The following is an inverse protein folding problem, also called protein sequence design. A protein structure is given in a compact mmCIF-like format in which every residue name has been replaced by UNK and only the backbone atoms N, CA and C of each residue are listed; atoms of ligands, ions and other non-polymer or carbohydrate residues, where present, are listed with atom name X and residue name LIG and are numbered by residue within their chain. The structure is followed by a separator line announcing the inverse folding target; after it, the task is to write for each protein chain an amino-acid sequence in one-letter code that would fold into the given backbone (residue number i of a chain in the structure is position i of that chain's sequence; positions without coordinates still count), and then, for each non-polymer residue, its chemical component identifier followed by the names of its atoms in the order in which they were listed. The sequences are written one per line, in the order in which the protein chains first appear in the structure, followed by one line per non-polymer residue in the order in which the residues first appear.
data_IF_800624461096
#
_entry.id   IF_800624461096
#
_cell.length_a   1.000
_cell.length_b   1.000
_cell.length_c   1.000
_cell.angle_alpha   90.00
_cell.angle_beta   90.00
_cell.angle_gamma   90.00
#
_symmetry.space_group_name_H-M   'P 1'
#
loop_
_entity.id
_entity.type
_entity.pdbx_description
1 polymer ?
#
# COMPACT_ATOMS: atom_id res chain seq x y z
N UNK A 1 10.35 1.66 -3.39
CA UNK A 1 9.62 2.67 -2.87
C UNK A 1 9.12 2.29 -1.06
N UNK A 2 9.03 3.03 -0.19
CA UNK A 2 9.38 2.61 1.14
C UNK A 2 7.89 3.69 1.38
N UNK A 3 6.78 3.14 2.63
CA UNK A 3 5.90 4.25 3.18
C UNK A 3 4.95 3.77 3.70
N UNK A 4 4.27 4.62 4.42
CA UNK A 4 3.92 3.57 5.73
C UNK A 4 2.02 3.41 5.81
N UNK A 5 1.56 2.34 6.32
CA UNK A 5 0.37 2.07 6.07
C UNK A 5 -0.71 3.08 5.87
N UNK A 6 -1.79 4.03 5.60
CA UNK A 6 -2.08 4.86 6.47
C UNK A 6 -3.89 4.53 7.40
N UNK A 7 -3.71 2.95 6.40
CA UNK A 7 -5.63 2.95 6.40
C UNK A 7 -6.01 1.64 5.80
N UNK A 8 -6.68 0.61 6.61
CA UNK A 8 -6.86 -0.33 5.94
C UNK A 8 -8.50 -0.43 6.02
N UNK A 9 -8.85 -1.15 4.76
CA UNK A 9 -10.70 -1.48 5.01
C UNK A 9 -11.13 -2.84 5.44
N UNK A 10 -11.93 -3.16 5.48
CA UNK A 10 -12.40 -4.17 5.45
C UNK A 10 -13.08 -4.84 3.97
N UNK A 11 -12.81 -4.21 3.03
CA UNK A 11 -13.30 -4.60 1.99
C UNK A 11 -11.64 -4.75 0.68
N UNK A 12 -11.07 -5.53 1.77
CA UNK A 12 -9.26 -5.82 1.00
C UNK A 12 -8.66 -4.92 0.62
N UNK A 13 -8.57 -3.80 0.29
CA UNK A 13 -7.97 -2.35 0.18
C UNK A 13 -7.65 -1.38 1.09
N UNK A 14 -6.38 -0.51 1.08
CA UNK A 14 -6.42 0.33 1.92
C UNK A 14 -5.08 1.59 1.18
N UNK A 15 -4.76 1.91 1.98
CA UNK A 15 -3.59 3.56 1.78
C UNK A 15 -2.47 3.15 2.53
N UNK A 16 -1.77 3.76 1.69
CA UNK A 16 -0.12 3.90 2.16
C UNK A 16 0.26 5.32 1.52
N UNK A 17 0.36 5.92 3.10
CA UNK A 17 1.32 7.36 3.05
C UNK A 17 2.74 7.31 2.46
N UNK A 18 3.26 7.85 1.45
CA UNK A 18 4.71 8.20 0.94
C UNK A 18 5.02 9.33 1.59
N UNK A 19 5.96 9.26 2.19
CA UNK A 19 6.77 10.85 2.56
C UNK A 19 7.35 11.28 1.57
N UNK A 20 6.62 12.70 2.22
CA UNK A 20 7.17 13.87 0.69
C UNK A 20 6.10 13.84 -0.63
N UNK A 21 5.06 12.98 -0.31
CA UNK A 21 4.06 12.95 -1.77
C UNK A 21 2.77 13.89 -0.52
N UNK A 22 1.82 14.05 -0.99
CA UNK A 22 0.65 15.18 -0.84
C UNK A 22 -0.66 13.77 -0.76
N UNK A 23 -0.38 12.97 -1.65
CA UNK A 23 -1.43 12.29 -2.24
C UNK A 23 -0.75 10.56 -1.45
N UNK A 24 -2.44 10.09 -0.42
CA UNK A 24 -1.81 8.73 -0.40
C UNK A 24 -1.83 7.69 -1.77
N UNK A 25 -1.46 6.42 -2.01
CA UNK A 25 -1.32 5.61 -2.84
C UNK A 25 -2.36 4.53 -2.29
N UNK A 26 -3.18 4.16 -3.14
CA UNK A 26 -4.21 3.07 -3.14
C UNK A 26 -3.51 1.21 -3.30
N UNK A 27 -3.77 0.65 -2.63
CA UNK A 27 -2.88 -0.91 -3.21
C UNK A 27 -4.50 -2.05 -2.28
N UNK A 28 -4.04 -3.05 -3.16
CA UNK A 28 -5.57 -3.83 -2.77
C UNK A 28 -4.61 -5.32 -2.34
N UNK A 29 -5.69 -5.98 -1.55
CA UNK A 29 -4.62 -6.94 -1.34
C UNK A 29 -3.93 -8.25 -2.22
N UNK A 30 -4.59 -7.73 -3.10
CA UNK A 30 -4.16 -8.76 -4.18
C UNK A 30 -2.51 -8.63 -4.77
N UNK A 31 -2.30 -6.88 -4.20
CA UNK A 31 -1.37 -6.68 -4.69
C UNK A 31 0.04 -6.76 -3.51
N UNK A 32 0.13 -8.07 -2.99
CA UNK A 32 0.81 -7.94 -1.30
C UNK A 32 1.46 -9.48 -2.11
N UNK A 33 2.88 -9.44 -2.16
CA UNK A 33 3.94 -10.41 -2.63
C UNK A 33 4.36 -10.83 -1.26
N UNK A 34 4.37 -11.83 -0.69
CA UNK A 34 4.78 -12.33 0.72
C UNK A 34 4.34 -12.11 2.14
N UNK A 35 3.61 -11.77 2.40
CA UNK A 35 2.60 -11.47 3.28
C UNK A 35 0.88 -11.20 2.88
N UNK A 36 0.29 -11.47 3.85
CA UNK A 36 -1.31 -11.33 3.62
C UNK A 36 -2.01 -9.93 4.30
N UNK A 37 -3.26 -9.79 3.92
CA UNK A 37 -3.87 -8.57 3.83
C UNK A 37 -3.42 -8.36 5.86
N UNK A 38 -3.89 -8.98 6.03
CA UNK A 38 -4.11 -9.63 7.55
C UNK A 38 -2.90 -8.98 8.45
N UNK A 39 -2.19 -9.68 7.68
CA UNK A 39 -0.81 -9.03 8.17
C UNK A 39 -0.16 -8.16 8.23
N UNK A 40 -0.66 -6.91 7.41
CA UNK A 40 -0.19 -5.11 7.56
C UNK A 40 -1.32 -4.85 8.47
N UNK A 41 -0.58 -4.07 9.75
CA UNK A 41 -1.32 -2.81 10.17
C UNK A 41 -0.99 -1.48 9.91
N UNK A 42 -2.05 -0.74 10.34
CA UNK A 42 -1.78 0.88 10.19
C UNK A 42 -0.43 1.40 10.71
N UNK A 43 0.08 2.05 10.29
CA UNK A 43 1.53 2.63 10.80
C UNK A 43 2.55 1.25 10.70
N UNK A 44 2.77 0.24 10.02
CA UNK A 44 3.15 -0.27 9.55
C UNK A 44 4.28 -0.06 8.25
N UNK A 45 5.43 0.05 7.98
CA UNK A 45 5.80 0.38 7.19
C UNK A 45 6.02 -0.82 6.27
N UNK A 46 6.36 -0.68 5.05
CA UNK A 46 5.99 -1.26 4.08
C UNK A 46 7.04 -0.95 2.62
N UNK A 47 7.46 -1.69 1.63
CA UNK A 47 8.27 -1.46 0.13
C UNK A 47 7.44 -1.69 -0.85
N UNK A 48 6.95 -1.29 -1.70
CA UNK A 48 6.61 -1.60 -3.12
C UNK A 48 6.84 -0.56 -4.22
N UNK A 49 6.31 -0.76 -5.29
CA UNK A 49 6.92 -0.29 -6.53
C UNK A 49 5.40 0.59 -6.77
N UNK A 50 5.37 1.80 -7.46
CA UNK A 50 3.97 2.49 -7.91
C UNK A 50 3.82 1.80 -9.75
N UNK A 51 2.69 1.56 -10.14
CA UNK A 51 2.21 1.70 -11.01
C UNK A 51 0.60 2.52 -11.57
N UNK A 52 1.21 3.07 -12.41
CA UNK A 52 -0.09 3.97 -13.27
C UNK A 52 -0.94 3.32 -13.41
N UNK A 53 -2.55 3.84 -13.12
CA UNK A 53 -3.72 2.83 -13.45
C UNK A 53 -4.29 3.89 -14.11
N UNK A 54 -6.11 4.01 -15.05
CA UNK A 54 -6.63 5.27 -15.30
C UNK A 54 -7.08 5.50 -14.06
N UNK A 55 -6.86 5.39 -12.89
CA UNK A 55 -7.49 6.06 -11.35
C UNK A 55 -6.47 6.09 -10.92
N UNK A 56 -5.44 6.45 -11.40
CA UNK A 56 -4.49 7.29 -10.87
C UNK A 56 -3.69 6.38 -10.29
N UNK A 57 -2.39 6.70 -9.46
CA UNK A 57 -1.10 5.54 -9.41
C UNK A 57 -1.42 4.76 -8.02
N UNK A 58 -0.91 3.40 -8.25
CA UNK A 58 -0.99 2.18 -7.06
C UNK A 58 -0.17 1.51 -6.41
N UNK A 59 -0.17 1.23 -5.39
CA UNK A 59 0.76 0.31 -4.72
C UNK A 59 0.82 -0.72 -5.11
N UNK A 60 1.83 -1.62 -5.82
CA UNK A 60 2.27 -2.97 -6.38
C UNK A 60 3.39 -3.62 -5.78
N UNK A 61 3.48 -4.89 -5.84
CA UNK A 61 4.22 -5.42 -4.93
C UNK A 61 4.65 -5.25 -3.78
N UNK A 62 3.48 -4.61 -3.10
CA UNK A 62 3.73 -4.27 -1.53
C UNK A 62 4.04 -5.79 -0.74
N UNK A 63 5.34 -4.81 0.26
CA UNK A 63 5.51 -6.21 1.36
C UNK A 63 6.34 -5.57 2.45
N UNK A 64 6.32 -5.87 3.69
CA UNK A 64 6.37 -5.35 4.63
C UNK A 64 8.22 -5.10 4.55
N UNK A 65 8.88 -4.30 5.00
CA UNK A 65 10.03 -3.82 4.78
C UNK A 65 10.82 -4.23 5.72
#
# INVERSE_FOLDING_TARGET
MQGVIKKKTDKGFGFITVQGQEKDLFFHSKSLVGVTFDELNEGDTVEFDVEDSPKGPNAVNVKKA
#
